data_IF_040990064541
#
_entry.id   IF_040990064541
#
_cell.length_a   1.000
_cell.length_b   1.000
_cell.length_c   1.000
_cell.angle_alpha   90.00
_cell.angle_beta   90.00
_cell.angle_gamma   90.00
#
_symmetry.space_group_name_H-M   'P 1'
#
loop_
_entity.id
_entity.type
_entity.pdbx_description
1 polymer ?
#
# COMPACT_ATOMS: atom_id res chain seq x y z
N UNK A 1 8.37 15.24 -1.12
CA UNK A 1 7.80 14.45 -1.97
C UNK A 1 8.87 13.15 -1.41
N UNK A 2 8.36 12.11 -0.85
CA UNK A 2 8.92 11.14 -0.30
C UNK A 2 8.30 9.69 -1.43
N UNK A 3 8.71 8.92 -2.00
CA UNK A 3 8.60 7.49 -2.00
C UNK A 3 9.13 6.90 -1.28
N UNK A 4 7.66 5.80 -1.05
CA UNK A 4 7.58 4.72 0.04
C UNK A 4 7.07 3.80 -0.69
N UNK A 5 7.88 2.48 -0.40
CA UNK A 5 7.76 1.14 -0.87
C UNK A 5 6.79 0.23 -0.23
N UNK A 6 6.76 1.16 0.85
CA UNK A 6 6.07 0.55 1.98
C UNK A 6 4.30 0.97 2.37
N UNK A 7 3.41 0.45 1.82
CA UNK A 7 2.03 0.64 2.07
C UNK A 7 1.22 1.09 2.92
N UNK A 8 1.58 0.36 4.03
CA UNK A 8 1.68 0.91 5.55
C UNK A 8 2.04 1.90 6.15
N UNK A 9 3.27 2.24 5.54
CA UNK A 9 3.70 3.72 6.39
C UNK A 9 3.34 5.02 5.50
N UNK A 10 3.16 4.89 4.18
CA UNK A 10 2.08 5.56 3.17
C UNK A 10 0.92 6.41 3.59
N UNK A 11 0.01 5.31 4.07
CA UNK A 11 -1.31 5.30 4.42
C UNK A 11 -1.44 6.04 6.11
N UNK A 12 -0.51 5.84 6.87
CA UNK A 12 0.18 6.24 8.04
C UNK A 12 0.51 7.79 8.21
N UNK A 13 0.90 8.15 7.20
CA UNK A 13 2.07 9.68 7.72
C UNK A 13 1.13 10.52 6.31
N UNK A 14 0.84 10.04 5.35
CA UNK A 14 0.43 10.43 4.56
C UNK A 14 -0.89 10.63 4.30
N UNK A 15 -0.97 12.44 4.42
CA UNK A 15 -2.91 12.45 3.35
C UNK A 15 -3.59 12.11 1.89
N UNK A 16 -2.42 11.74 1.25
CA UNK A 16 -2.66 11.21 0.09
C UNK A 16 -0.88 10.37 -0.32
N UNK A 17 -1.83 9.64 -0.82
CA UNK A 17 -0.73 8.37 -1.77
C UNK A 17 -1.19 8.44 -3.16
N UNK A 18 -0.26 8.55 -3.87
CA UNK A 18 -0.46 8.34 -5.49
C UNK A 18 0.36 7.12 -5.90
N UNK A 19 -0.51 6.54 -6.77
CA UNK A 19 -0.54 5.06 -7.30
C UNK A 19 0.18 5.17 -8.48
N UNK A 20 1.47 4.71 -8.95
CA UNK A 20 1.83 4.42 -10.34
C UNK A 20 2.32 2.47 -10.73
N UNK A 21 2.59 2.72 -11.79
CA UNK A 21 2.61 1.58 -12.55
C UNK A 21 3.22 1.83 -13.87
N UNK A 22 4.71 2.15 -13.97
CA UNK A 22 5.27 1.69 -15.26
C UNK A 22 5.91 3.53 -15.40
N UNK A 23 6.13 3.98 -14.85
CA UNK A 23 6.01 5.34 -14.76
C UNK A 23 4.79 6.41 -14.78
N UNK A 24 3.97 5.80 -15.36
CA UNK A 24 2.52 5.88 -15.52
C UNK A 24 1.49 6.06 -13.96
N UNK A 25 0.68 7.58 -14.14
CA UNK A 25 -0.10 7.56 -12.84
C UNK A 25 -1.27 7.02 -12.86
N UNK A 26 -1.54 5.61 -12.40
CA UNK A 26 -2.56 5.10 -11.78
C UNK A 26 -3.65 5.39 -11.28
N UNK A 27 -3.52 6.09 -10.21
CA UNK A 27 -4.69 6.71 -9.30
C UNK A 27 -4.31 7.38 -8.11
N UNK A 28 -4.88 7.49 -7.59
CA UNK A 28 -4.59 8.28 -5.99
C UNK A 28 -5.61 7.23 -4.98
N UNK A 29 -5.06 7.85 -3.71
CA UNK A 29 -5.70 7.38 -2.48
C UNK A 29 -5.67 8.31 -1.66
N UNK A 30 -6.63 8.28 -0.79
CA UNK A 30 -6.41 9.27 0.96
C UNK A 30 -6.86 7.77 1.94
N UNK A 31 -6.21 8.00 3.04
CA UNK A 31 -6.52 7.15 3.86
C UNK A 31 -7.65 7.05 4.44
N UNK A 32 -8.53 8.60 4.18
CA UNK A 32 -10.38 8.70 4.47
C UNK A 32 -10.84 7.93 3.45
N UNK A 33 -10.60 7.60 2.18
CA UNK A 33 -11.40 6.63 1.33
C UNK A 33 -11.98 5.15 1.93
N UNK A 34 -11.38 4.84 3.44
CA UNK A 34 -11.97 3.74 4.04
C UNK A 34 -10.78 2.51 3.68
N UNK A 35 -10.95 0.99 4.42
CA UNK A 35 -10.19 0.19 4.09
C UNK A 35 -10.49 -0.55 3.20
N UNK A 36 -11.58 -1.10 2.58
CA UNK A 36 -12.24 -1.57 1.00
C UNK A 36 -11.47 -0.78 -0.10
N UNK A 37 -11.57 0.57 -0.05
CA UNK A 37 -11.63 1.48 -1.08
C UNK A 37 -10.47 1.37 -1.73
N UNK A 38 -9.14 1.24 -0.76
CA UNK A 38 -8.01 1.32 -0.34
C UNK A 38 -7.47 0.36 -0.53
N UNK A 39 -7.96 -0.99 -0.40
CA UNK A 39 -7.76 -1.98 -0.59
C UNK A 39 -8.06 -2.10 -2.04
N UNK A 40 -9.35 -2.46 -2.44
CA UNK A 40 -9.20 -2.19 -3.63
C UNK A 40 -8.08 -1.89 -4.70
N UNK A 41 -7.66 -0.41 -4.69
CA UNK A 41 -6.62 0.15 -5.27
C UNK A 41 -5.33 -0.26 -4.99
N UNK A 42 -5.38 -0.80 -3.64
CA UNK A 42 -3.66 -1.46 -3.86
C UNK A 42 -4.05 -2.76 -3.87
N UNK A 43 -4.86 -3.47 -4.19
CA UNK A 43 -4.63 -5.00 -4.69
C UNK A 43 -4.18 -4.88 -6.25
N UNK A 44 -4.84 -4.01 -6.89
CA UNK A 44 -4.00 -4.14 -8.72
C UNK A 44 -2.24 -4.18 -8.44
N UNK A 45 -1.88 -4.03 -7.44
CA UNK A 45 -0.27 -3.10 -7.11
C UNK A 45 0.44 -4.67 -6.65
N UNK A 46 -0.22 -4.43 -5.26
CA UNK A 46 -0.11 -5.64 -4.38
C UNK A 46 -1.54 -6.89 -3.94
N UNK A 47 -1.14 -7.64 -4.68
CA UNK A 47 -1.66 -8.82 -5.02
C UNK A 47 -1.78 -9.42 -3.22
N UNK A 48 -3.01 -9.86 -2.93
CA UNK A 48 -2.77 -10.37 -1.83
C UNK A 48 -2.65 -8.81 -0.58
N UNK A 49 -2.96 -7.72 -0.56
CA UNK A 49 -2.88 -6.73 0.14
C UNK A 49 -4.51 -7.11 0.72
N UNK A 50 -4.28 -6.78 2.06
CA UNK A 50 -5.48 -7.03 3.22
C UNK A 50 -5.32 -5.35 3.86
N UNK A 51 -6.28 -4.57 4.05
CA UNK A 51 -6.66 -3.14 4.64
C UNK A 51 -7.78 -3.38 5.43
N UNK A 52 -7.36 -2.60 6.50
CA UNK A 52 -8.55 -2.97 7.85
C UNK A 52 -8.03 -1.29 8.56
N UNK A 53 -9.30 -1.21 9.30
CA UNK A 53 -9.48 -0.34 10.00
C UNK A 53 -8.77 -0.39 11.70
N UNK A 54 -8.13 0.06 12.03
CA UNK A 54 -7.38 -0.22 13.75
C UNK A 54 -7.29 1.36 14.03
N UNK A 55 -7.25 1.71 15.22
CA UNK A 55 -7.50 2.92 16.23
C UNK A 55 -5.90 3.43 15.60
N UNK A 56 -5.96 4.87 15.13
CA UNK A 56 -4.63 5.75 14.71
C UNK A 56 -4.91 5.25 13.07
N UNK A 57 -5.31 4.37 12.38
CA UNK A 57 -5.92 4.77 10.77
C UNK A 57 -5.66 3.13 10.31
N UNK A 58 -5.59 3.48 8.73
CA UNK A 58 -5.37 2.42 8.44
C UNK A 58 -4.15 1.28 8.42
N UNK A 59 -4.47 -0.01 8.55
CA UNK A 59 -3.06 -0.92 8.88
C UNK A 59 -3.52 -1.86 7.54
N UNK A 60 -2.23 -2.14 6.75
CA UNK A 60 -2.13 -3.00 5.60
C UNK A 60 -1.19 -4.45 6.34
N UNK A 61 -1.64 -5.21 5.76
CA UNK A 61 -0.49 -6.48 5.67
C UNK A 61 -1.00 -7.57 4.39
N UNK A 62 -0.23 -7.87 4.28
CA UNK A 62 0.02 -8.91 3.01
C UNK A 62 0.09 -10.44 3.65
N UNK A 63 -0.91 -10.86 2.74
CA UNK A 63 -1.72 -12.55 3.15
C UNK A 63 -0.57 -13.08 2.04
N UNK A 64 0.03 -13.47 2.69
CA UNK A 64 1.29 -14.22 1.81
C UNK A 64 0.47 -15.70 1.93
N UNK A 65 0.44 -16.53 0.54
CA UNK A 65 -0.21 -17.57 0.65
C UNK A 65 1.16 -18.29 1.57
N UNK A 66 0.72 -19.20 2.16
CA UNK A 66 1.16 -20.14 3.49
C UNK A 66 2.63 -20.54 2.73
N UNK A 67 3.69 -20.09 2.75
CA UNK A 67 4.83 -20.49 4.01
C UNK A 67 5.07 -19.47 4.87
N UNK A 68 4.45 -20.00 6.24
CA UNK A 68 5.04 -19.02 7.40
C UNK A 68 7.03 -19.19 7.33
N UNK A 69 7.08 -18.08 7.65
CA UNK A 69 8.48 -18.00 8.26
C UNK A 69 9.53 -16.35 7.08
N UNK A 70 9.34 -15.55 7.30
CA UNK A 70 9.67 -14.35 7.43
C UNK A 70 9.54 -12.95 7.72
N UNK A 71 9.52 -12.18 8.65
CA UNK A 71 9.57 -10.68 8.67
C UNK A 71 11.01 -10.55 7.89
N UNK A 72 10.63 -10.33 6.50
CA UNK A 72 11.79 -9.70 5.75
C UNK A 72 11.11 -8.62 5.05
N UNK A 73 10.86 -7.40 5.36
CA UNK A 73 11.07 -6.23 4.27
C UNK A 73 10.88 -7.16 2.64
N UNK A 74 9.62 -6.86 2.08
CA UNK A 74 9.11 -7.57 1.04
C UNK A 74 9.58 -6.24 -0.37
N UNK A 75 10.94 -6.01 -0.27
CA UNK A 75 10.89 -5.07 -1.62
C UNK A 75 11.30 -6.16 -3.00
N UNK A 76 10.14 -6.33 -3.62
CA UNK A 76 9.80 -6.62 -5.19
C UNK A 76 10.56 -6.23 -5.80
N UNK A 77 11.21 -6.01 -6.78
CA UNK A 77 12.25 -5.28 -7.83
C UNK A 77 11.39 -4.50 -8.79
N UNK A 78 11.01 -3.73 -9.38
CA UNK A 78 10.26 -3.45 -10.46
C UNK A 78 9.07 -2.08 -10.23
N UNK A 79 8.56 -2.00 -9.00
CA UNK A 79 7.10 -0.91 -8.61
C UNK A 79 7.86 0.15 -7.89
N UNK A 80 8.05 1.18 -8.34
CA UNK A 80 8.33 2.51 -7.58
C UNK A 80 6.95 3.25 -7.27
N UNK A 81 6.61 3.28 -5.95
CA UNK A 81 5.22 4.14 -5.69
C UNK A 81 5.89 6.13 -5.42
N UNK A 82 4.86 6.48 -6.02
CA UNK A 82 5.87 8.46 -5.61
C UNK A 82 4.45 8.55 -5.09
N UNK A 83 4.18 8.84 -3.93
CA UNK A 83 3.46 9.66 -2.47
C UNK A 83 4.10 11.37 -2.49
N UNK A 84 3.16 12.26 -2.87
CA UNK A 84 3.32 13.45 -2.96
C UNK A 84 2.39 14.24 -1.64
#
# INVERSE_FOLDING_TARGET
LVVLHDPALALRWCSRAVLMREGVLCGQLRPEDGPEQVQAALSALYPGIRVYDSPGGLFCTMDRPEKAGACHNAQKPGLSFTIF
#
